data_IF_863445829468
#
_entry.id   IF_863445829468
#
_cell.length_a   1.000
_cell.length_b   1.000
_cell.length_c   1.000
_cell.angle_alpha   90.00
_cell.angle_beta   90.00
_cell.angle_gamma   90.00
#
_symmetry.space_group_name_H-M   'P 1'
#
loop_
_entity.id
_entity.type
_entity.pdbx_description
1 polymer ?
#
# COMPACT_ATOMS: atom_id res chain seq x y z
N UNK A 1 -1.53 2.89 -17.91
CA UNK A 1 -2.12 1.61 -17.14
C UNK A 1 -2.68 0.37 -18.44
N UNK A 2 -2.48 0.60 -19.22
CA UNK A 2 -2.84 -0.35 -20.84
C UNK A 2 -2.68 -1.40 -20.71
N UNK A 3 -1.12 -1.89 -20.11
CA UNK A 3 -0.42 -3.51 -20.03
C UNK A 3 -1.02 -4.19 -18.71
N UNK A 4 -1.37 -3.10 -17.66
CA UNK A 4 -2.25 -3.89 -16.73
C UNK A 4 -3.67 -4.28 -17.14
N UNK A 5 -4.16 -3.73 -18.00
CA UNK A 5 -5.83 -3.72 -18.33
C UNK A 5 -5.87 -4.97 -18.92
N UNK A 6 -4.44 -4.80 -20.11
CA UNK A 6 -4.57 -6.10 -20.99
C UNK A 6 -3.85 -7.46 -20.37
N UNK A 7 -3.67 -7.25 -19.51
CA UNK A 7 -3.22 -8.29 -18.50
C UNK A 7 -3.97 -9.52 -18.66
N UNK A 8 -3.47 -10.88 -18.23
CA UNK A 8 -4.31 -11.66 -17.68
C UNK A 8 -4.40 -12.02 -16.12
N UNK A 9 -3.87 -10.84 -15.80
CA UNK A 9 -3.88 -10.71 -13.83
C UNK A 9 -5.13 -10.47 -14.15
N UNK A 10 -5.38 -11.23 -12.63
CA UNK A 10 -6.79 -11.28 -12.24
C UNK A 10 -6.80 -9.82 -10.95
N UNK A 11 -6.16 -9.89 -10.22
CA UNK A 11 -5.91 -8.55 -9.33
C UNK A 11 -4.54 -7.96 -8.74
N UNK A 12 -4.22 -7.06 -8.86
CA UNK A 12 -2.82 -6.47 -8.59
C UNK A 12 -3.28 -5.43 -7.20
N UNK A 13 -2.65 -5.76 -6.35
CA UNK A 13 -3.06 -5.58 -4.59
C UNK A 13 -1.69 -4.35 -4.82
N UNK A 14 -1.99 -3.39 -4.46
CA UNK A 14 -0.83 -2.07 -4.30
C UNK A 14 -1.00 -1.49 -2.86
N UNK A 15 0.00 -1.23 -2.44
CA UNK A 15 0.11 0.07 -1.11
C UNK A 15 -0.21 1.32 -1.45
N UNK A 16 -1.01 2.29 -0.84
CA UNK A 16 -1.20 3.76 -0.90
C UNK A 16 0.26 4.45 -0.36
N UNK A 17 1.45 3.58 -0.47
CA UNK A 17 2.84 4.74 -0.74
C UNK A 17 2.70 5.83 -1.29
N UNK A 18 2.48 5.34 -2.68
CA UNK A 18 2.36 6.30 -4.01
C UNK A 18 1.02 6.49 -4.62
N UNK A 19 0.82 7.82 -4.39
CA UNK A 19 -0.58 8.00 -5.03
C UNK A 19 -0.89 6.94 -6.43
N UNK A 20 -1.74 7.00 -6.49
CA UNK A 20 -2.71 6.73 -7.90
C UNK A 20 -2.90 7.86 -8.93
N UNK A 21 -2.41 7.41 -10.51
CA UNK A 21 -3.07 8.78 -10.91
C UNK A 21 -5.38 8.44 -10.92
N UNK A 22 -5.33 9.37 -11.43
CA UNK A 22 -7.17 8.91 -11.73
C UNK A 22 -7.75 7.65 -12.83
N UNK A 23 -6.81 7.88 -13.70
CA UNK A 23 -7.09 6.32 -14.57
C UNK A 23 -6.68 5.02 -13.88
N UNK A 24 -5.65 4.85 -12.79
CA UNK A 24 -5.12 3.53 -12.06
C UNK A 24 -6.27 3.71 -11.25
N UNK A 25 -6.71 4.34 -10.42
CA UNK A 25 -7.75 4.28 -9.62
C UNK A 25 -8.97 3.83 -9.83
N UNK A 26 -9.37 4.31 -11.29
CA UNK A 26 -10.53 3.41 -11.85
C UNK A 26 -10.62 1.73 -12.54
N UNK A 27 -9.17 1.74 -12.31
CA UNK A 27 -8.79 0.46 -12.77
C UNK A 27 -9.31 -1.01 -12.42
N UNK A 28 -10.25 -1.47 -12.46
CA UNK A 28 -10.76 -2.38 -11.34
C UNK A 28 -10.56 -3.74 -10.80
N UNK A 29 -9.23 -4.26 -11.92
CA UNK A 29 -7.82 -5.32 -11.51
C UNK A 29 -6.93 -4.45 -10.48
N UNK A 30 -7.34 -3.21 -9.94
CA UNK A 30 -6.27 -2.66 -9.35
C UNK A 30 -6.64 -2.40 -7.34
N UNK A 31 -6.22 -3.01 -6.93
CA UNK A 31 -6.88 -2.78 -5.25
C UNK A 31 -5.71 -1.75 -4.41
N UNK A 32 -5.92 -0.92 -3.76
CA UNK A 32 -4.91 -0.02 -3.18
C UNK A 32 -5.48 -0.33 -1.35
N UNK A 33 -4.71 -0.95 -0.55
CA UNK A 33 -4.76 -1.21 0.57
C UNK A 33 -3.54 0.04 1.24
N UNK A 34 -4.31 0.70 2.27
CA UNK A 34 -3.60 1.48 3.39
C UNK A 34 -2.68 0.94 4.53
N UNK A 35 -1.79 1.53 4.23
CA UNK A 35 -0.68 1.51 5.63
C UNK A 35 -0.46 2.17 6.74
N UNK A 36 -1.01 3.15 6.39
CA UNK A 36 -1.20 4.19 7.15
C UNK A 36 -1.00 3.81 8.90
N UNK A 37 -1.56 2.89 9.12
CA UNK A 37 -1.48 2.54 10.99
C UNK A 37 -0.58 1.83 10.61
N UNK A 38 0.23 0.75 10.38
CA UNK A 38 1.76 0.51 9.99
C UNK A 38 2.85 1.46 10.51
N UNK A 39 2.41 2.74 9.40
CA UNK A 39 3.47 3.98 10.00
C UNK A 39 3.59 4.76 10.78
N UNK A 40 2.16 4.97 11.29
CA UNK A 40 1.67 5.36 12.23
C UNK A 40 2.21 4.91 13.69
N UNK A 41 1.95 3.62 13.70
CA UNK A 41 2.67 2.96 15.19
C UNK A 41 4.17 2.48 14.81
N UNK A 42 4.66 2.74 13.79
CA UNK A 42 6.70 3.05 13.66
C UNK A 42 6.61 4.36 14.24
N UNK A 43 6.39 5.26 13.99
CA UNK A 43 6.18 6.91 14.37
C UNK A 43 6.26 7.02 15.82
N UNK A 44 5.06 6.20 16.20
CA UNK A 44 4.75 5.88 18.08
C UNK A 44 5.73 5.50 18.28
N UNK A 45 6.11 4.58 17.92
CA UNK A 45 7.20 3.78 18.51
C UNK A 45 8.87 4.36 18.59
N UNK A 46 8.72 5.07 17.47
CA UNK A 46 10.33 5.71 17.27
C UNK A 46 10.56 6.97 18.62
N UNK A 47 9.25 7.91 18.64
CA UNK A 47 9.04 8.34 19.49
C UNK A 47 9.11 7.96 20.84
N UNK A 48 8.76 6.62 21.62
CA UNK A 48 8.77 6.34 22.37
C UNK A 48 10.00 5.35 22.58
N UNK A 49 11.18 5.42 21.61
CA UNK A 49 12.49 4.29 21.62
C UNK A 49 11.79 2.87 22.02
N UNK A 50 10.60 2.97 21.55
CA UNK A 50 10.36 1.17 21.52
C UNK A 50 10.95 0.68 20.57
N UNK A 51 10.92 -0.93 20.33
CA UNK A 51 11.47 -1.56 19.45
C UNK A 51 10.07 -1.99 18.19
N UNK A 52 10.85 -0.90 16.99
CA UNK A 52 10.29 -1.04 15.44
C UNK A 52 10.31 -3.12 15.69
N UNK A 53 11.02 -3.41 15.48
CA UNK A 53 11.07 -4.63 15.28
C UNK A 53 10.35 -5.60 15.75
N UNK A 54 9.59 -5.39 16.30
CA UNK A 54 8.09 -6.05 16.50
C UNK A 54 6.90 -5.92 15.61
N UNK A 55 7.24 -4.91 14.75
CA UNK A 55 5.81 -4.96 13.74
C UNK A 55 6.16 -6.01 12.69
N UNK A 56 7.37 -6.57 13.01
CA UNK A 56 7.92 -7.85 11.46
C UNK A 56 7.95 -9.04 12.25
N UNK A 57 6.72 -9.71 12.95
CA UNK A 57 6.35 -10.88 13.32
C UNK A 57 5.68 -11.61 12.29
#
# INVERSE_FOLDING_TARGET
IDRIEASSIERLVVTNTIPLSLRAKQCPKIIQLSIAELLGETVKRIYNSDSVSTLFV
#
